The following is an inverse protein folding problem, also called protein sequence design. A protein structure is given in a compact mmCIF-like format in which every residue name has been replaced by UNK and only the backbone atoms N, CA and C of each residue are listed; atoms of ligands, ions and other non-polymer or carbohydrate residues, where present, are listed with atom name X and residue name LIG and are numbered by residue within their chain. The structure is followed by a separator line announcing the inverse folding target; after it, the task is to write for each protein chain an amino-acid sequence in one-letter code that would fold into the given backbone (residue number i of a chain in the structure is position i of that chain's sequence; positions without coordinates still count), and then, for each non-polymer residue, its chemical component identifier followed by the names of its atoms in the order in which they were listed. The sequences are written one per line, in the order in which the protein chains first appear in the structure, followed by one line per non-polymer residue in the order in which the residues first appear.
data_IF_330494746594
#
_entry.id   IF_330494746594
#
_cell.length_a   1.000
_cell.length_b   1.000
_cell.length_c   1.000
_cell.angle_alpha   90.00
_cell.angle_beta   90.00
_cell.angle_gamma   90.00
#
_symmetry.space_group_name_H-M   'P 1'
#
loop_
_entity.id
_entity.type
_entity.pdbx_description
1 polymer ?
#
# COMPACT_ATOMS: atom_id res chain seq x y z
N UNK A 1 -22.98 -17.59 -7.54
CA UNK A 1 -21.53 -16.58 -7.52
C UNK A 1 -20.62 -17.09 -5.99
N UNK A 2 -20.12 -17.67 -6.44
CA UNK A 2 -18.73 -18.01 -5.09
C UNK A 2 -18.06 -16.94 -5.49
N UNK A 3 -18.08 -15.65 -4.01
CA UNK A 3 -17.44 -14.42 -4.31
C UNK A 3 -16.20 -15.17 -4.04
N UNK A 4 -15.37 -14.68 -5.18
CA UNK A 4 -14.03 -14.63 -5.07
C UNK A 4 -13.40 -13.72 -4.08
N UNK A 5 -11.90 -14.02 -3.29
CA UNK A 5 -11.57 -13.08 -2.63
C UNK A 5 -10.38 -12.30 -2.93
N UNK A 6 -10.68 -11.01 -2.48
CA UNK A 6 -9.96 -9.85 -2.84
C UNK A 6 -9.16 -9.55 -1.94
N UNK A 7 -8.07 -9.03 -3.02
CA UNK A 7 -6.58 -9.30 -2.26
C UNK A 7 -6.61 -7.26 -1.87
N UNK A 8 -5.48 -6.63 -1.55
CA UNK A 8 -5.08 -5.62 -1.58
C UNK A 8 -4.65 -5.37 -2.93
N UNK A 9 -4.67 -4.25 -3.19
CA UNK A 9 -4.23 -3.78 -4.47
C UNK A 9 -4.97 -3.92 -5.62
N UNK A 10 -6.16 -5.07 -5.27
CA UNK A 10 -7.63 -4.78 -6.44
C UNK A 10 -8.41 -4.14 -6.58
N UNK A 11 -8.99 -3.83 -7.71
CA UNK A 11 -10.31 -2.48 -7.75
C UNK A 11 -11.08 -3.45 -8.05
N UNK A 12 -12.29 -2.56 -7.49
CA UNK A 12 -13.63 -3.26 -7.99
C UNK A 12 -14.75 -1.92 -7.93
N UNK A 13 -15.49 -2.11 -9.03
CA UNK A 13 -16.90 -1.22 -9.53
C UNK A 13 -18.31 -1.60 -8.95
N UNK A 14 -18.80 -0.09 -8.21
CA UNK A 14 -20.32 -0.46 -7.96
C UNK A 14 -21.07 0.77 -8.20
N UNK A 15 -21.67 0.34 -9.66
CA UNK A 15 -22.54 1.49 -9.65
C UNK A 15 -21.66 2.60 -10.87
N UNK A 16 -22.18 3.58 -10.17
CA UNK A 16 -20.86 4.64 -10.67
C UNK A 16 -19.52 5.13 -9.65
N UNK A 17 -19.27 4.06 -9.31
CA UNK A 17 -18.05 3.99 -8.30
C UNK A 17 -17.25 3.10 -8.14
N UNK A 18 -15.93 3.65 -7.55
CA UNK A 18 -14.29 2.85 -8.00
C UNK A 18 -13.86 2.45 -6.60
N UNK A 19 -13.67 1.48 -6.61
CA UNK A 19 -13.18 1.25 -5.05
C UNK A 19 -11.24 0.77 -5.01
N UNK A 20 -10.81 1.01 -4.63
CA UNK A 20 -9.63 0.02 -4.29
C UNK A 20 -9.59 -0.50 -3.12
N UNK A 21 -9.19 -1.84 -2.76
CA UNK A 21 -9.12 -2.28 -1.76
C UNK A 21 -7.62 -2.43 -0.89
N UNK A 22 -8.25 -2.15 0.75
CA UNK A 22 -6.68 -1.76 1.63
C UNK A 22 -7.02 -2.73 2.56
N UNK A 23 -7.69 -4.00 2.38
CA UNK A 23 -7.29 -5.28 3.21
C UNK A 23 -7.81 -6.24 2.78
N UNK A 24 -7.13 -7.49 2.68
CA UNK A 24 -7.18 -8.68 2.61
C UNK A 24 -8.87 -9.28 2.44
N UNK A 25 -9.88 -9.57 1.96
CA UNK A 25 -11.41 -9.75 1.85
C UNK A 25 -10.99 -11.35 2.54
N UNK A 26 -11.65 -11.53 3.62
CA UNK A 26 -12.19 -13.11 4.29
C UNK A 26 -13.25 -13.86 3.45
N UNK A 27 -13.06 -14.87 2.65
CA UNK A 27 -14.49 -15.35 2.39
C UNK A 27 -15.37 -15.58 3.23
N UNK A 28 -15.27 -15.89 4.42
CA UNK A 28 -16.74 -15.37 5.71
C UNK A 28 -17.13 -13.87 5.45
N UNK A 29 -16.63 -12.92 5.24
CA UNK A 29 -17.34 -11.80 5.46
C UNK A 29 -17.72 -11.59 4.14
N UNK A 30 -18.86 -10.97 4.39
CA UNK A 30 -20.13 -10.24 3.64
C UNK A 30 -19.61 -8.86 3.06
N UNK A 31 -18.66 -8.53 3.37
CA UNK A 31 -18.34 -6.92 3.43
C UNK A 31 -16.43 -6.77 3.05
N UNK A 32 -16.24 -6.22 2.22
CA UNK A 32 -15.37 -5.69 1.90
C UNK A 32 -14.53 -4.36 2.24
N UNK A 33 -13.11 -4.31 2.77
CA UNK A 33 -13.03 -3.42 3.51
C UNK A 33 -12.16 -2.04 1.87
N UNK A 34 -12.46 -1.06 1.44
CA UNK A 34 -11.98 -0.50 0.74
C UNK A 34 -11.75 1.24 0.89
N UNK A 35 -11.29 1.90 -0.30
CA UNK A 35 -11.54 3.01 -0.40
C UNK A 35 -11.96 3.77 -1.86
N UNK A 36 -12.81 4.68 -1.84
CA UNK A 36 -13.76 5.33 -2.89
C UNK A 36 -12.54 6.13 -3.39
N UNK A 37 -11.82 5.51 -4.91
CA UNK A 37 -10.80 6.39 -5.54
C UNK A 37 -11.45 7.19 -6.47
N UNK A 38 -12.36 6.67 -7.12
CA UNK A 38 -12.79 7.36 -8.48
C UNK A 38 -14.76 7.28 -8.05
N UNK A 39 -14.65 8.02 -9.15
CA UNK A 39 -16.61 8.58 -9.42
C UNK A 39 -16.29 8.46 -10.79
N UNK A 40 -17.47 8.44 -11.40
CA UNK A 40 -17.68 8.39 -13.00
C UNK A 40 -18.81 9.57 -13.09
N UNK A 41 -18.09 10.53 -13.67
CA UNK A 41 -18.40 12.34 -13.37
C UNK A 41 -17.86 12.76 -15.04
N UNK A 42 -19.20 12.84 -15.71
CA UNK A 42 -18.55 13.95 -16.98
C UNK A 42 -18.04 14.76 -17.28
N UNK A 43 -17.84 15.90 -16.08
CA UNK A 43 -17.13 16.96 -15.96
C UNK A 43 -15.67 16.37 -15.17
N UNK A 44 -15.41 14.69 -15.24
CA UNK A 44 -14.43 14.53 -13.88
C UNK A 44 -12.97 14.75 -15.17
N UNK A 45 -11.71 14.76 -14.22
CA UNK A 45 -10.69 14.97 -14.81
C UNK A 45 -9.51 13.79 -15.47
N UNK A 46 -10.50 12.44 -15.32
CA UNK A 46 -9.53 11.05 -15.44
C UNK A 46 -10.23 10.86 -16.82
N UNK A 47 -9.59 10.83 -18.20
CA UNK A 47 -10.53 9.71 -18.75
C UNK A 47 -10.34 8.32 -19.25
N UNK A 48 -11.31 7.55 -19.01
CA UNK A 48 -10.93 5.85 -19.71
C UNK A 48 -10.60 5.67 -20.62
N UNK A 49 -9.10 4.94 -21.07
CA UNK A 49 -9.05 4.06 -22.07
C UNK A 49 -9.85 3.33 -22.57
N UNK A 50 -10.36 2.29 -21.41
CA UNK A 50 -11.04 0.73 -21.10
C UNK A 50 -12.54 1.06 -21.53
N UNK A 51 -12.95 2.23 -21.34
CA UNK A 51 -14.50 2.27 -21.85
C UNK A 51 -14.81 3.96 -22.25
N UNK A 52 -13.69 4.56 -22.13
CA UNK A 52 -14.16 5.84 -22.33
C UNK A 52 -14.82 7.04 -21.70
N UNK A 53 -15.06 6.66 -20.68
CA UNK A 53 -15.91 7.15 -19.62
C UNK A 53 -14.99 8.20 -18.78
N UNK A 54 -15.12 9.63 -18.27
CA UNK A 54 -14.68 10.26 -17.22
C UNK A 54 -14.67 10.07 -16.17
N UNK A 55 -13.96 10.49 -14.98
CA UNK A 55 -13.98 9.73 -13.94
C UNK A 55 -13.44 11.28 -12.81
N UNK A 56 -14.16 11.36 -11.87
CA UNK A 56 -13.45 12.36 -10.37
C UNK A 56 -12.28 11.46 -9.65
N UNK A 57 -10.88 11.74 -9.51
CA UNK A 57 -10.42 11.41 -8.11
C UNK A 57 -10.84 12.05 -7.01
N UNK A 58 -10.51 11.14 -6.05
CA UNK A 58 -10.75 11.47 -4.46
C UNK A 58 -9.52 10.92 -3.81
N UNK A 59 -9.44 11.96 -3.32
CA UNK A 59 -8.88 12.18 -1.76
C UNK A 59 -9.44 11.24 -0.48
N UNK A 60 -8.44 11.14 0.28
CA UNK A 60 -8.94 10.44 1.50
C UNK A 60 -10.42 10.84 2.25
N UNK A 61 -10.00 12.29 2.14
CA UNK A 61 -10.93 13.24 2.92
C UNK A 61 -12.59 13.49 2.12
N UNK A 62 -11.44 13.72 0.88
CA UNK A 62 -12.76 13.19 -0.63
C UNK A 62 -14.03 12.63 -0.21
N UNK A 63 -13.82 11.12 -0.60
CA UNK A 63 -13.56 10.04 -0.18
C UNK A 63 -15.15 9.98 0.74
N UNK A 64 -14.67 9.73 2.08
CA UNK A 64 -15.46 9.59 3.02
C UNK A 64 -16.58 10.87 3.20
N UNK A 65 -16.46 12.33 2.68
CA UNK A 65 -17.27 13.18 2.70
C UNK A 65 -18.37 12.39 2.00
N UNK A 66 -17.69 12.14 0.17
CA UNK A 66 -18.36 11.78 -1.25
C UNK A 66 -20.14 11.11 -0.28
N UNK A 67 -19.10 9.60 -0.02
CA UNK A 67 -19.80 8.64 0.62
C UNK A 67 -21.10 8.76 2.21
N UNK A 68 -20.61 10.01 2.59
CA UNK A 68 -21.39 10.46 3.75
C UNK A 68 -22.46 11.20 3.03
N UNK A 69 -22.55 11.54 2.12
CA UNK A 69 -23.61 12.52 1.23
C UNK A 69 -24.55 11.45 0.71
N UNK A 70 -23.96 10.79 0.19
CA UNK A 70 -24.53 10.30 -1.02
C UNK A 70 -24.95 8.36 -1.06
N UNK A 71 -24.30 7.61 -0.39
CA UNK A 71 -23.81 6.35 -0.38
C UNK A 71 -23.54 6.00 1.44
N UNK A 72 -24.34 6.46 2.60
CA UNK A 72 -24.14 6.62 3.72
C UNK A 72 -23.90 4.84 4.48
N UNK A 73 -24.57 4.22 3.81
CA UNK A 73 -24.80 2.54 3.78
C UNK A 73 -23.35 2.09 3.76
N UNK A 74 -22.48 2.90 3.21
CA UNK A 74 -21.09 1.85 2.59
C UNK A 74 -20.21 2.22 3.73
N UNK A 75 -20.77 3.54 4.83
CA UNK A 75 -19.79 3.77 5.97
C UNK A 75 -20.55 3.51 6.96
N UNK A 76 -19.71 2.34 7.66
CA UNK A 76 -19.40 1.64 9.10
C UNK A 76 -18.37 1.69 10.26
N UNK A 77 -18.52 2.54 11.27
CA UNK A 77 -17.51 2.39 12.82
C UNK A 77 -17.56 0.53 12.68
N UNK A 78 -16.04 0.74 12.83
CA UNK A 78 -15.41 -0.58 12.92
C UNK A 78 -14.34 -0.36 14.13
N UNK A 79 -14.37 -1.05 15.30
CA UNK A 79 -13.14 -0.62 16.10
C UNK A 79 -12.95 1.16 16.27
N UNK A 80 -13.90 1.89 16.61
CA UNK A 80 -13.81 2.99 17.04
C UNK A 80 -13.05 3.85 16.06
N UNK A 81 -13.06 3.56 14.46
CA UNK A 81 -12.72 4.25 13.66
C UNK A 81 -13.91 4.05 12.10
N UNK A 82 -14.17 5.44 11.91
CA UNK A 82 -15.05 5.41 10.49
C UNK A 82 -14.47 4.95 9.52
N UNK A 83 -14.80 3.17 8.49
CA UNK A 83 -14.49 2.78 7.28
C UNK A 83 -15.51 2.52 6.44
N UNK A 84 -14.63 2.28 5.13
CA UNK A 84 -15.98 2.15 4.10
C UNK A 84 -15.95 0.46 4.00
N UNK A 85 -16.95 0.33 3.94
CA UNK A 85 -17.20 -1.41 3.94
C UNK A 85 -18.22 -1.65 3.16
N UNK A 86 -18.04 -2.28 1.72
CA UNK A 86 -18.68 -2.57 0.99
C UNK A 86 -19.34 -3.81 0.63
N UNK A 87 -20.54 -3.64 1.01
CA UNK A 87 -21.46 -5.15 0.59
C UNK A 87 -20.92 -6.33 -0.81
N UNK A 88 -20.25 -7.32 -0.36
CA UNK A 88 -19.89 -8.07 -1.39
C UNK A 88 -20.89 -8.27 -2.98
N UNK A 89 -22.20 -8.46 -2.41
CA UNK A 89 -23.55 -8.01 -3.51
C UNK A 89 -23.35 -6.89 -4.21
N UNK A 90 -23.19 -5.77 -3.72
CA UNK A 90 -23.18 -5.10 -4.59
C UNK A 90 -22.01 -4.58 -5.76
N UNK A 91 -21.18 -5.40 -5.36
CA UNK A 91 -19.79 -5.41 -6.50
C UNK A 91 -20.26 -6.12 -8.09
N UNK A 92 -20.20 -5.39 -8.76
CA UNK A 92 -20.37 -5.64 -9.98
C UNK A 92 -19.25 -6.06 -10.89
N UNK A 93 -18.02 -5.90 -10.58
CA UNK A 93 -16.57 -5.85 -11.44
C UNK A 93 -15.82 -5.85 -10.22
N UNK A 94 -14.95 -6.56 -10.86
CA UNK A 94 -13.58 -7.01 -10.06
C UNK A 94 -12.36 -6.41 -11.14
N UNK A 95 -11.49 -5.73 -10.72
CA UNK A 95 -10.15 -5.31 -11.82
C UNK A 95 -9.33 -5.43 -10.79
N UNK A 96 -7.93 -6.86 -11.20
CA UNK A 96 -7.06 -7.83 -10.72
C UNK A 96 -5.66 -7.64 -11.53
N UNK A 97 -4.81 -6.76 -10.72
CA UNK A 97 -3.49 -6.54 -11.46
C UNK A 97 -3.32 -7.77 -12.34
N UNK A 98 -3.12 -8.80 -12.12
CA UNK A 98 -2.94 -9.68 -12.75
C UNK A 98 -3.81 -10.07 -14.14
N UNK A 99 -4.81 -9.66 -14.40
CA UNK A 99 -5.78 -9.15 -15.23
C UNK A 99 -5.61 -7.95 -16.25
N UNK A 100 -4.94 -6.99 -16.10
CA UNK A 100 -4.30 -6.08 -16.35
C UNK A 100 -4.15 -5.74 -18.04
N UNK A 101 -4.86 -5.15 -18.48
CA UNK A 101 -4.77 -4.56 -19.89
C UNK A 101 -3.83 -4.31 -20.15
N UNK A 102 -1.96 -4.56 -20.25
CA UNK A 102 -0.50 -3.65 -20.22
C UNK A 102 -0.85 -3.08 -21.37
N UNK A 103 -0.19 -2.39 -21.89
CA UNK A 103 0.27 -1.49 -23.47
C UNK A 103 1.29 -0.97 -22.99
N UNK A 104 2.02 -0.28 -23.98
CA UNK A 104 3.27 0.60 -23.77
C UNK A 104 3.93 0.21 -22.53
N UNK A 105 3.94 1.46 -21.28
CA UNK A 105 5.36 1.36 -20.41
C UNK A 105 5.11 0.48 -19.39
N UNK A 106 4.09 -0.22 -19.13
CA UNK A 106 3.16 -0.98 -18.33
C UNK A 106 3.56 -2.59 -18.89
N UNK A 107 3.61 -2.39 -19.88
CA UNK A 107 4.23 -4.10 -20.75
C UNK A 107 5.26 -3.96 -20.77
N UNK A 108 6.17 -2.95 -21.11
CA UNK A 108 7.49 -3.25 -21.30
C UNK A 108 8.46 -3.40 -19.60
N UNK A 109 7.78 -2.66 -18.76
CA UNK A 109 7.98 -3.15 -17.44
C UNK A 109 8.10 -4.20 -17.14
N UNK A 110 6.64 -4.48 -17.45
CA UNK A 110 6.36 -6.32 -16.77
C UNK A 110 7.37 -7.32 -17.32
N UNK A 111 7.82 -6.70 -18.73
CA UNK A 111 8.80 -7.51 -19.19
C UNK A 111 10.01 -7.85 -18.52
N UNK A 112 10.54 -6.81 -18.48
CA UNK A 112 11.81 -6.64 -17.71
C UNK A 112 11.92 -7.36 -16.76
N UNK A 113 11.13 -7.17 -16.00
CA UNK A 113 10.44 -8.92 -14.40
C UNK A 113 10.43 -9.73 -14.82
N UNK A 114 9.95 -10.19 -15.96
CA UNK A 114 9.56 -11.49 -16.36
C UNK A 114 10.65 -12.02 -17.03
N UNK A 115 11.78 -11.92 -17.59
CA UNK A 115 12.35 -11.65 -18.42
C UNK A 115 13.70 -12.28 -17.45
N UNK A 116 14.08 -11.38 -16.39
CA UNK A 116 14.84 -11.81 -15.21
C UNK A 116 13.93 -12.46 -14.27
N UNK A 117 13.08 -13.46 -14.28
CA UNK A 117 12.77 -14.70 -14.35
C UNK A 117 11.72 -14.46 -12.85
N UNK A 118 10.62 -13.19 -13.23
CA UNK A 118 9.97 -13.21 -11.82
C UNK A 118 8.47 -13.51 -12.72
N UNK A 119 7.51 -14.49 -12.29
CA UNK A 119 6.84 -15.31 -13.59
C UNK A 119 5.50 -14.51 -13.25
N UNK A 120 5.06 -14.44 -14.83
CA UNK A 120 3.95 -13.86 -15.09
C UNK A 120 2.73 -13.88 -14.86
N UNK A 121 2.67 -14.82 -13.89
CA UNK A 121 1.30 -14.87 -13.09
C UNK A 121 1.26 -14.04 -11.97
N UNK A 122 2.65 -14.04 -11.27
CA UNK A 122 2.70 -13.51 -10.11
C UNK A 122 3.62 -12.12 -10.27
N UNK A 123 3.00 -11.19 -11.43
CA UNK A 123 3.02 -9.90 -11.53
C UNK A 123 2.21 -9.28 -12.24
N UNK A 124 1.79 -8.21 -12.15
CA UNK A 124 0.32 -6.98 -12.52
C UNK A 124 0.45 -6.01 -12.35
N UNK A 125 -0.11 -4.98 -12.91
CA UNK A 125 -0.33 -3.60 -12.92
C UNK A 125 -1.37 -3.23 -12.07
N UNK A 126 -1.36 -2.49 -11.08
CA UNK A 126 -2.54 -1.82 -10.35
C UNK A 126 -2.61 -0.13 -10.49
N UNK A 127 -3.27 0.28 -9.51
CA UNK A 127 -3.60 1.84 -9.52
C UNK A 127 -4.48 2.61 -10.91
N UNK A 128 -3.91 3.56 -10.97
CA UNK A 128 -5.10 4.25 -12.62
C UNK A 128 -4.85 3.33 -13.39
N UNK A 129 -3.76 2.82 -14.13
CA UNK A 129 -3.85 2.09 -14.88
C UNK A 129 -4.23 1.04 -15.34
N UNK A 130 -4.59 0.12 -14.03
CA UNK A 130 -5.70 -0.93 -13.91
C UNK A 130 -6.92 -0.61 -14.26
N UNK A 131 -7.41 0.69 -14.12
CA UNK A 131 -8.71 0.77 -14.83
C UNK A 131 -8.61 1.76 -15.51
N UNK A 132 -8.04 2.09 -16.50
CA UNK A 132 -7.52 2.83 -17.81
C UNK A 132 -7.59 4.48 -17.55
N UNK A 133 -7.35 4.77 -15.89
CA UNK A 133 -7.69 6.24 -15.69
C UNK A 133 -6.63 7.31 -15.59
N UNK A 134 -5.08 6.39 -16.15
CA UNK A 134 -3.88 7.27 -16.11
C UNK A 134 -4.01 8.54 -16.89
N UNK A 135 -2.95 9.51 -16.16
CA UNK A 135 -2.76 10.50 -16.90
C UNK A 135 -1.28 10.62 -16.93
N UNK A 136 -0.31 11.74 -17.16
CA UNK A 136 0.74 12.14 -17.33
C UNK A 136 1.60 11.83 -16.12
N UNK A 137 0.86 11.95 -15.01
CA UNK A 137 1.43 11.89 -14.15
C UNK A 137 1.27 10.81 -12.92
N UNK A 138 0.67 9.82 -13.00
CA UNK A 138 0.44 8.59 -13.58
C UNK A 138 2.06 7.74 -13.59
N UNK A 139 2.39 7.18 -12.37
CA UNK A 139 2.82 6.27 -11.51
C UNK A 139 2.74 4.78 -12.54
N UNK A 140 3.99 3.55 -12.43
CA UNK A 140 3.61 2.73 -12.55
C UNK A 140 3.85 2.07 -11.09
N UNK A 141 2.71 1.19 -10.91
CA UNK A 141 2.40 0.79 -9.33
C UNK A 141 2.83 -0.94 -10.07
N UNK A 142 3.56 -1.76 -9.56
CA UNK A 142 4.34 -2.99 -10.23
C UNK A 142 3.45 -3.82 -9.17
N UNK A 143 2.48 -4.34 -9.21
CA UNK A 143 2.22 -5.56 -8.44
C UNK A 143 3.15 -7.16 -8.13
N UNK A 144 3.63 -7.23 -7.24
CA UNK A 144 4.58 -8.97 -7.13
C UNK A 144 4.02 -9.43 -6.14
N UNK A 145 3.27 -10.71 -6.72
CA UNK A 145 2.82 -11.79 -5.67
C UNK A 145 3.29 -12.58 -5.53
N UNK A 146 3.84 -13.02 -3.35
CA UNK A 146 4.25 -13.65 -2.81
C UNK A 146 5.92 -13.41 -2.75
N UNK A 147 6.24 -13.52 -1.53
CA UNK A 147 7.48 -12.69 -0.61
C UNK A 147 8.50 -13.30 -1.40
N UNK A 148 8.63 -14.39 -2.17
CA UNK A 148 10.15 -15.01 -2.63
C UNK A 148 10.48 -14.18 -4.19
N UNK A 149 8.74 -14.01 -4.69
CA UNK A 149 8.95 -12.72 -6.26
C UNK A 149 9.00 -12.07 -5.90
N UNK A 150 8.81 -11.22 -4.65
CA UNK A 150 8.88 -9.90 -4.18
C UNK A 150 10.78 -9.77 -4.19
N UNK A 151 10.79 -10.25 -3.36
CA UNK A 151 12.47 -10.40 -2.89
C UNK A 151 13.40 -10.28 -4.32
N UNK A 152 12.90 -11.35 -5.31
CA UNK A 152 13.21 -11.70 -6.60
C UNK A 152 13.53 -10.31 -7.55
N UNK A 153 12.08 -9.68 -7.50
CA UNK A 153 12.16 -8.17 -8.17
C UNK A 153 12.67 -7.58 -7.71
N UNK A 154 12.89 -7.09 -6.19
CA UNK A 154 13.86 -5.96 -5.91
C UNK A 154 15.32 -6.15 -6.26
N UNK A 155 15.67 -7.39 -6.15
CA UNK A 155 16.77 -7.60 -6.89
C UNK A 155 17.28 -7.70 -8.11
N UNK A 156 15.87 -7.67 -9.34
CA UNK A 156 15.74 -7.21 -10.58
C UNK A 156 15.99 -6.15 -10.54
N UNK A 157 14.92 -5.52 -10.16
CA UNK A 157 15.03 -3.93 -9.84
C UNK A 157 16.67 -3.40 -10.27
N UNK A 158 17.61 -3.36 -8.78
CA UNK A 158 18.63 -3.19 -8.78
C UNK A 158 19.39 -3.82 -10.20
N UNK A 159 19.57 -4.52 -10.54
CA UNK A 159 20.34 -5.04 -11.99
C UNK A 159 19.86 -4.52 -13.01
N UNK A 160 18.43 -3.98 -12.89
CA UNK A 160 18.04 -3.36 -13.82
C UNK A 160 18.48 -1.73 -13.87
N UNK A 161 18.84 -0.57 -12.94
CA UNK A 161 19.26 0.30 -12.40
C UNK A 161 20.58 -0.02 -12.78
N UNK A 162 21.48 -0.89 -12.49
CA UNK A 162 23.01 -1.07 -12.53
C UNK A 162 22.95 -1.21 -14.32
N UNK A 163 22.28 -1.31 -15.18
CA UNK A 163 22.07 -2.05 -16.25
C UNK A 163 21.77 -0.67 -16.80
N UNK A 164 21.81 0.38 -16.74
CA UNK A 164 21.24 1.78 -16.73
C UNK A 164 19.80 1.42 -17.78
N UNK A 165 18.46 0.40 -17.31
CA UNK A 165 17.46 -0.08 -18.03
C UNK A 165 16.65 1.00 -17.23
N UNK A 166 16.39 1.26 -16.46
CA UNK A 166 15.63 1.49 -15.47
C UNK A 166 16.97 2.88 -14.71
N UNK A 167 16.28 3.84 -14.27
CA UNK A 167 16.87 5.04 -13.34
C UNK A 167 16.55 5.18 -11.85
N UNK A 168 17.28 4.75 -11.20
CA UNK A 168 17.35 5.44 -9.55
C UNK A 168 16.61 6.82 -9.54
N UNK A 169 15.90 6.78 -8.43
CA UNK A 169 15.67 7.99 -8.03
C UNK A 169 16.21 9.22 -8.06
N UNK A 170 16.62 10.14 -8.50
CA UNK A 170 17.36 11.68 -8.03
C UNK A 170 16.20 12.61 -6.80
N UNK A 171 17.06 13.66 -6.92
CA UNK A 171 16.92 14.57 -6.09
C UNK A 171 15.55 15.14 -5.74
N UNK A 172 14.66 15.56 -7.08
CA UNK A 172 13.51 16.50 -7.35
C UNK A 172 12.53 15.28 -6.72
N UNK A 173 12.77 14.04 -7.55
CA UNK A 173 11.19 12.90 -7.27
C UNK A 173 11.69 12.14 -5.80
N UNK A 174 12.59 12.31 -5.31
CA UNK A 174 13.15 12.30 -3.60
C UNK A 174 11.85 13.29 -3.01
N UNK A 175 12.03 14.39 -3.48
CA UNK A 175 11.71 15.64 -2.75
C UNK A 175 10.03 15.55 -2.44
N UNK A 176 9.64 15.36 -4.19
CA UNK A 176 7.97 15.13 -4.68
C UNK A 176 7.70 13.47 -3.65
N UNK A 177 8.55 12.84 -3.97
CA UNK A 177 8.13 11.53 -2.62
C UNK A 177 7.63 11.97 -1.29
N UNK A 178 8.61 12.85 -0.65
CA UNK A 178 8.57 13.47 0.64
C UNK A 178 7.61 14.40 0.90
N UNK A 179 7.02 15.13 -0.19
CA UNK A 179 6.39 16.23 -0.02
C UNK A 179 4.95 15.45 -0.16
N UNK A 180 4.52 14.51 -0.69
CA UNK A 180 3.46 13.76 -1.19
C UNK A 180 2.97 13.02 -0.31
N UNK A 181 4.17 12.03 0.34
CA UNK A 181 3.71 11.35 1.86
C UNK A 181 3.95 12.29 3.28
N UNK A 182 4.33 13.22 3.15
CA UNK A 182 4.02 14.40 4.90
C UNK A 182 4.45 13.46 5.83
N UNK A 183 5.84 12.87 6.07
CA UNK A 183 5.82 12.14 6.68
C UNK A 183 6.41 12.91 8.28
N UNK A 184 6.88 12.33 9.29
CA UNK A 184 7.11 13.17 10.34
C UNK A 184 8.96 12.80 11.01
N UNK A 185 9.36 11.97 9.65
CA UNK A 185 10.96 11.69 9.63
C UNK A 185 11.54 13.24 9.07
N UNK A 186 12.46 13.57 9.50
CA UNK A 186 13.00 14.28 8.19
C UNK A 186 13.89 13.69 7.09
N UNK A 187 14.14 14.78 6.12
CA UNK A 187 13.56 14.06 5.01
C UNK A 187 15.33 13.44 4.26
N UNK A 188 16.19 13.48 5.42
CA UNK A 188 17.54 12.72 5.19
C UNK A 188 17.19 11.20 5.21
N UNK A 189 16.26 11.29 6.94
CA UNK A 189 16.12 10.13 7.74
C UNK A 189 15.21 8.92 6.25
N UNK A 190 14.43 9.86 5.86
CA UNK A 190 12.88 9.24 4.83
C UNK A 190 13.54 8.91 3.58
N UNK A 191 14.55 9.76 3.11
CA UNK A 191 15.42 8.80 1.10
C UNK A 191 16.25 7.93 2.40
N UNK A 192 16.73 7.61 3.18
CA UNK A 192 17.59 6.51 3.69
C UNK A 192 16.74 5.58 3.97
N UNK A 193 15.78 5.99 4.29
CA UNK A 193 14.82 4.76 4.92
C UNK A 193 13.76 4.44 3.23
N UNK A 194 13.84 4.67 2.39
CA UNK A 194 12.86 5.04 1.25
C UNK A 194 14.16 3.83 0.46
N UNK A 195 14.79 4.41 0.71
CA UNK A 195 16.38 3.78 -0.24
C UNK A 195 16.61 2.23 -0.09
N UNK A 196 16.42 2.27 1.36
CA UNK A 196 16.86 0.54 1.97
C UNK A 196 15.90 -0.55 1.08
N UNK A 197 14.34 0.48 0.99
CA UNK A 197 13.36 -0.59 0.54
C UNK A 197 13.63 -1.01 -1.07
N UNK A 198 14.36 -0.89 -1.63
CA UNK A 198 14.75 -1.24 -3.39
C UNK A 198 13.56 -1.74 -4.40
N UNK A 199 12.84 -0.62 -3.55
CA UNK A 199 11.47 -0.96 -4.17
C UNK A 199 10.60 0.55 -5.29
N UNK A 200 12.06 1.10 -5.68
CA UNK A 200 11.65 2.54 -6.54
C UNK A 200 12.24 2.57 -7.84
N UNK A 201 11.82 2.88 -8.99
CA UNK A 201 12.92 3.36 -9.79
C UNK A 201 12.05 4.46 -11.37
N UNK A 202 13.11 4.46 -12.08
CA UNK A 202 12.34 5.39 -12.96
C UNK A 202 12.52 4.74 -14.29
N UNK A 203 11.52 4.57 -15.17
CA UNK A 203 11.33 4.14 -16.58
C UNK A 203 11.05 5.52 -17.24
N UNK A 204 11.53 5.58 -18.35
CA UNK A 204 11.19 6.87 -19.16
C UNK A 204 10.52 7.70 -18.40
N UNK A 205 10.86 8.97 -17.55
CA UNK A 205 10.71 9.62 -16.61
C UNK A 205 9.03 9.52 -16.22
N UNK A 206 8.96 8.10 -15.77
CA UNK A 206 7.93 7.61 -15.24
C UNK A 206 7.92 6.71 -13.64
N UNK A 207 7.52 7.11 -12.79
CA UNK A 207 8.34 7.05 -11.74
C UNK A 207 7.63 5.30 -11.83
N UNK A 208 8.15 4.13 -11.08
CA UNK A 208 8.39 3.07 -10.84
C UNK A 208 7.91 2.65 -9.42
N UNK A 209 6.95 1.89 -8.65
CA UNK A 209 6.63 1.28 -7.50
C UNK A 209 6.50 0.05 -7.87
N UNK A 210 7.36 -0.89 -7.13
CA UNK A 210 7.14 -2.53 -6.76
C UNK A 210 6.44 -2.59 -5.51
N UNK A 211 4.87 -2.99 -5.75
CA UNK A 211 4.15 -3.45 -4.43
C UNK A 211 4.24 -4.70 -4.47
N UNK A 212 4.10 -4.90 -3.13
CA UNK A 212 3.75 -6.24 -2.32
C UNK A 212 2.79 -6.71 -1.99
N UNK A 213 2.29 -8.10 -2.74
CA UNK A 213 1.05 -8.66 -2.11
C UNK A 213 0.96 -10.22 -2.04
N UNK A 214 0.51 -10.70 -0.92
CA UNK A 214 0.66 -11.83 -0.63
C UNK A 214 -0.28 -13.04 -1.26
N UNK A 215 0.70 -14.00 -1.83
CA UNK A 215 -0.01 -15.29 -2.55
C UNK A 215 -0.73 -16.13 -1.14
N UNK A 216 -0.20 -16.69 -0.17
CA UNK A 216 -0.21 -17.50 1.04
C UNK A 216 -1.64 -17.23 1.83
N UNK A 217 -2.10 -18.51 1.98
CA UNK A 217 -3.21 -18.29 2.82
C UNK A 217 -2.97 -17.59 4.50
N UNK A 218 -1.63 -17.55 4.78
CA UNK A 218 -1.41 -17.34 6.05
C UNK A 218 -1.42 -15.39 6.27
N UNK A 219 -2.65 -15.13 6.03
CA UNK A 219 -3.04 -13.45 6.31
C UNK A 219 -1.77 -13.02 7.37
N UNK A 220 -1.13 -11.78 7.55
CA UNK A 220 -1.06 -11.51 8.95
C UNK A 220 -1.61 -11.49 9.61
N UNK A 221 -1.82 -11.44 11.19
CA UNK A 221 -2.55 -11.47 12.19
C UNK A 221 -3.68 -9.87 12.10
N UNK A 222 -4.88 -10.74 11.54
CA UNK A 222 -6.04 -9.87 11.14
C UNK A 222 -6.50 -8.99 12.77
N UNK A 223 -5.73 -9.53 13.55
CA UNK A 223 -6.26 -8.92 14.94
C UNK A 223 -5.71 -7.91 15.35
N UNK A 224 -5.28 -7.05 14.91
CA UNK A 224 -4.06 -5.78 15.46
C UNK A 224 -5.43 -4.61 15.96
N UNK A 225 -6.49 -5.01 15.81
CA UNK A 225 -7.97 -4.00 16.63
C UNK A 225 -7.31 -4.48 17.89
N UNK A 226 -8.05 -3.04 18.72
CA UNK A 226 -7.98 -3.51 20.46
C UNK A 226 -8.27 -2.47 20.77
N UNK A 227 -8.58 -1.61 22.40
CA UNK A 227 -9.33 -1.00 22.75
C UNK A 227 -8.19 0.52 22.76
N UNK A 228 -7.99 1.38 21.99
CA UNK A 228 -7.55 3.00 22.37
C UNK A 228 -6.81 3.18 23.44
N UNK A 229 -6.09 3.07 23.38
CA UNK A 229 -5.34 3.45 24.92
C UNK A 229 -4.81 5.07 24.82
N UNK A 230 -3.63 5.34 24.54
CA UNK A 230 -3.02 7.03 24.74
C UNK A 230 -1.58 6.67 23.74
N UNK A 231 -1.51 7.70 23.07
CA UNK A 231 0.03 7.73 22.17
C UNK A 231 0.87 7.52 23.05
N UNK A 232 2.13 6.52 22.59
CA UNK A 232 3.21 6.17 22.97
C UNK A 232 4.34 6.07 21.83
N UNK A 233 5.73 6.79 22.90
CA UNK A 233 7.00 6.83 22.10
C UNK A 233 7.90 5.33 23.17
N UNK A 234 8.11 4.82 21.99
CA UNK A 234 8.96 3.50 22.42
C UNK A 234 10.26 3.09 21.62
N UNK A 235 11.09 2.84 22.28
CA UNK A 235 12.69 2.40 21.76
C UNK A 235 12.39 0.65 21.63
N UNK A 236 12.72 0.07 21.46
CA UNK A 236 13.08 -1.32 20.99
C UNK A 236 13.73 -2.11 19.72
N UNK A 237 13.72 -3.59 19.94
CA UNK A 237 14.54 -3.98 18.96
C UNK A 237 13.60 -5.03 18.11
N UNK A 238 13.38 -5.12 16.73
CA UNK A 238 12.41 -5.86 15.93
C UNK A 238 12.81 -7.42 16.71
N UNK A 239 12.38 -8.27 17.27
CA UNK A 239 12.69 -9.56 16.72
C UNK A 239 11.88 -10.68 15.77
N UNK A 240 11.09 -10.52 15.06
CA UNK A 240 10.40 -10.71 13.81
C UNK A 240 10.40 -9.89 12.72
N UNK A 241 10.24 -9.67 11.81
CA UNK A 241 10.10 -8.93 10.49
C UNK A 241 9.02 -9.80 9.41
N UNK A 242 8.68 -10.92 9.57
CA UNK A 242 7.99 -11.37 8.59
C UNK A 242 6.92 -11.05 7.63
N UNK A 243 6.40 -9.87 8.13
CA UNK A 243 5.19 -9.08 8.10
C UNK A 243 5.71 -7.67 7.64
N UNK A 244 6.74 -7.29 7.66
CA UNK A 244 7.35 -5.85 7.41
C UNK A 244 6.85 -5.43 6.10
N UNK A 245 6.98 -5.38 4.58
CA UNK A 245 6.18 -5.45 3.81
C UNK A 245 4.37 -5.49 3.60
N UNK A 246 3.97 -5.98 4.33
CA UNK A 246 2.36 -6.12 4.21
C UNK A 246 1.44 -5.09 4.67
N UNK A 247 0.64 -5.28 4.33
CA UNK A 247 -0.57 -3.69 4.62
C UNK A 247 -1.70 -4.79 5.32
N UNK A 248 -1.41 -4.35 7.28
CA UNK A 248 -0.32 -3.55 8.02
C UNK A 248 1.22 -3.97 7.65
N UNK A 249 1.43 -3.46 7.30
CA UNK A 249 3.39 -3.79 7.70
C UNK A 249 3.48 -3.80 9.38
N UNK A 250 4.15 -5.41 9.98
CA UNK A 250 3.91 -5.37 10.81
C UNK A 250 5.44 -6.05 11.79
N UNK A 251 5.97 -6.03 12.80
CA UNK A 251 7.38 -5.82 13.53
C UNK A 251 6.88 -6.50 14.50
N UNK A 252 7.29 -7.63 14.80
CA UNK A 252 7.14 -7.89 16.31
C UNK A 252 8.55 -7.33 16.91
N UNK A 253 7.88 -6.90 18.30
CA UNK A 253 9.51 -6.47 19.13
C UNK A 253 9.85 -6.75 20.44
N UNK A 254 10.79 -6.80 21.11
CA UNK A 254 11.06 -7.14 22.41
C UNK A 254 10.75 -5.71 23.74
N UNK A 255 9.51 -5.54 23.89
CA UNK A 255 9.42 -4.23 24.52
C UNK A 255 8.41 -5.09 25.62
N UNK A 256 8.49 -4.27 27.06
CA UNK A 256 8.28 -4.93 28.13
C UNK A 256 6.27 -4.74 28.52
N UNK A 257 6.08 -3.85 27.12
CA UNK A 257 4.22 -3.78 27.06
C UNK A 257 4.07 -3.89 25.95
N UNK A 258 4.69 -3.60 25.07
CA UNK A 258 4.13 -3.73 23.70
C UNK A 258 4.52 -5.12 22.69
N UNK A 259 3.89 -5.81 22.27
CA UNK A 259 4.29 -6.77 21.23
C UNK A 259 4.29 -6.49 20.06
N UNK A 260 3.94 -6.05 19.24
CA UNK A 260 3.60 -5.98 18.37
C UNK A 260 3.62 -3.72 17.25
N UNK A 261 4.43 -3.61 16.97
CA UNK A 261 4.26 -2.35 16.44
C UNK A 261 3.77 -2.64 14.32
N UNK A 262 2.74 -2.13 14.62
CA UNK A 262 2.28 -1.82 12.77
C UNK A 262 2.08 -0.62 12.50
N UNK A 263 1.98 -0.93 10.84
CA UNK A 263 1.52 0.44 10.30
C UNK A 263 0.81 0.41 9.07
N UNK A 264 -0.45 0.88 8.80
CA UNK A 264 -1.26 1.06 8.03
C UNK A 264 -0.34 2.57 6.77
N UNK A 265 0.27 2.64 7.23
CA UNK A 265 0.99 3.55 6.09
C UNK A 265 1.65 2.89 5.32
N UNK A 266 2.29 3.14 3.93
CA UNK A 266 2.92 2.47 3.14
C UNK A 266 4.35 3.46 3.67
N UNK A 267 4.25 4.55 4.23
CA UNK A 267 5.57 5.09 4.46
C UNK A 267 6.84 4.33 5.60
N UNK A 268 6.29 3.34 6.30
CA UNK A 268 6.21 2.67 7.28
C UNK A 268 7.02 1.07 6.94
N UNK A 269 6.09 0.68 5.80
CA UNK A 269 6.65 -0.89 5.29
C UNK A 269 7.95 -0.51 4.79
N UNK A 270 8.33 -2.25 5.41
CA UNK A 270 9.76 -2.42 4.72
C UNK A 270 10.93 -1.42 5.76
N UNK A 271 10.76 -0.78 6.85
CA UNK A 271 10.92 0.01 7.76
C UNK A 271 12.07 -0.47 8.45
N UNK A 272 11.97 -1.82 8.85
CA UNK A 272 12.91 -2.05 9.83
C UNK A 272 13.28 -3.43 9.67
N UNK A 273 14.22 -4.43 9.87
CA UNK A 273 14.60 -5.78 9.98
C UNK A 273 15.05 -6.34 11.13
N UNK A 274 14.77 -7.82 11.36
CA UNK A 274 14.96 -8.16 12.58
C UNK A 274 16.42 -8.22 13.05
N UNK A 275 16.51 -8.02 14.24
CA UNK A 275 17.44 -7.48 14.88
C UNK A 275 18.04 -5.90 15.33
N UNK A 276 17.17 -4.90 13.86
CA UNK A 276 17.45 -3.76 14.26
C UNK A 276 16.56 -3.17 15.46
N UNK A 277 17.44 -2.13 16.45
CA UNK A 277 17.25 -0.99 17.06
C UNK A 277 16.14 -0.05 16.23
N UNK A 278 14.57 0.10 16.72
CA UNK A 278 13.64 0.92 16.59
C UNK A 278 12.98 1.80 17.06
N UNK A 279 12.77 3.22 17.03
CA UNK A 279 12.33 4.35 17.41
C UNK A 279 10.57 4.45 16.81
N UNK A 280 9.84 3.99 17.92
CA UNK A 280 8.38 4.06 16.86
C UNK A 280 7.55 4.83 17.48
N UNK A 281 6.71 5.70 17.23
CA UNK A 281 5.48 6.70 18.04
C UNK A 281 4.78 6.25 17.55
N UNK A 282 3.17 5.82 18.20
CA UNK A 282 1.75 5.27 17.57
C UNK A 282 0.82 5.72 18.68
N UNK A 283 -0.42 5.24 17.93
CA UNK A 283 -1.42 4.82 18.98
C UNK A 283 -1.31 3.28 19.85
N UNK A 284 -1.06 3.21 21.24
CA UNK A 284 -0.94 1.83 21.68
C UNK A 284 -2.80 1.34 22.38
N UNK A 285 -3.19 0.25 21.25
CA UNK A 285 -4.48 -0.28 21.75
C UNK A 285 -4.07 -1.84 22.52
N UNK A 286 -4.80 -2.20 22.91
CA UNK A 286 -5.16 -3.18 23.68
C UNK A 286 -6.29 -4.25 23.28
N UNK A 287 -5.49 -5.60 22.82
CA UNK A 287 -6.49 -6.41 22.12
C UNK A 287 -5.97 -7.43 22.02
N UNK A 288 -6.06 -8.51 21.27
CA UNK A 288 -5.17 -10.09 21.81
C UNK A 288 -3.99 -9.67 21.75
N UNK A 289 -3.18 -8.26 21.35
CA UNK A 289 -1.95 -8.45 21.38
C UNK A 289 -1.76 -6.85 21.86
N UNK A 290 -0.97 -6.50 22.76
CA UNK A 290 -0.43 -5.14 22.88
C UNK A 290 -0.15 -4.65 21.94
N UNK A 291 -0.55 -3.45 20.62
CA UNK A 291 -0.26 -2.79 19.70
C UNK A 291 0.00 -1.89 19.98
N UNK A 292 1.43 -1.29 19.29
CA UNK A 292 1.59 0.42 18.49
C UNK A 292 1.10 0.29 17.11
N UNK A 293 0.26 1.14 16.90
CA UNK A 293 -0.74 1.82 16.00
C UNK A 293 -0.10 2.43 15.08
N UNK A 294 0.55 2.78 14.01
CA UNK A 294 1.04 3.54 13.29
C UNK A 294 0.47 4.02 12.06
N UNK A 295 0.21 5.31 11.54
CA UNK A 295 -0.99 5.31 10.54
C UNK A 295 -2.17 5.53 11.08
N UNK A 296 -2.25 6.22 11.92
CA UNK A 296 -4.11 6.15 12.32
C UNK A 296 -4.70 7.23 11.77
N UNK A 297 -3.92 8.18 11.12
CA UNK A 297 -4.57 9.49 10.46
C UNK A 297 -3.40 8.60 9.13
N UNK A 298 -3.90 8.96 8.02
CA UNK A 298 -3.51 8.79 6.15
C UNK A 298 -1.89 9.50 6.63
N UNK A 299 -1.62 10.49 6.83
CA UNK A 299 -0.50 11.32 6.99
C UNK A 299 0.51 10.95 8.01
N UNK A 300 -0.15 9.77 8.76
CA UNK A 300 0.85 9.39 10.11
C UNK A 300 1.07 10.39 11.50
N UNK A 301 0.21 11.94 11.44
CA UNK A 301 0.30 12.62 11.89
C UNK A 301 0.59 12.62 13.36
N UNK A 302 1.94 13.32 14.06
CA UNK A 302 2.88 12.83 14.92
C UNK A 302 3.13 11.09 15.48
N UNK A 303 3.17 10.51 14.42
CA UNK A 303 3.25 8.64 14.17
C UNK A 303 4.67 8.30 13.13
N UNK A 304 5.06 8.04 13.94
CA UNK A 304 6.28 7.03 12.79
C UNK A 304 6.80 5.95 13.36
N UNK A 305 7.41 5.73 12.75
CA UNK A 305 8.52 4.34 12.42
C UNK A 305 9.95 4.46 12.11
N UNK A 306 11.12 4.63 12.74
CA UNK A 306 12.35 4.86 12.28
C UNK A 306 13.32 4.17 12.91
N UNK A 307 14.37 3.44 11.98
CA UNK A 307 15.42 2.11 12.30
C UNK A 307 16.53 2.94 12.78
N UNK A 308 16.56 3.04 13.89
CA UNK A 308 18.06 3.44 14.94
C UNK A 308 19.26 3.22 14.38
N UNK A 309 19.30 1.78 14.27
CA UNK A 309 20.39 0.91 13.55
C UNK A 309 20.33 1.67 12.27
N UNK A 310 19.48 1.87 11.48
CA UNK A 310 20.19 2.13 10.05
C UNK A 310 20.56 3.56 10.03
N UNK A 311 20.26 4.61 10.69
CA UNK A 311 20.42 5.67 11.09
C UNK A 311 21.85 6.32 11.55
N UNK A 312 22.71 4.72 12.64
CA UNK A 312 23.36 4.73 13.16
C UNK A 312 24.87 4.13 11.59
N UNK A 313 24.16 3.79 10.91
CA UNK A 313 25.55 2.92 9.92
C UNK A 313 26.00 4.03 9.21
N UNK A 314 27.27 4.66 9.90
CA UNK A 314 28.00 5.59 8.93
C UNK A 314 28.46 5.22 7.94
#
# INVERSE_FOLDING_TARGET
MEFTELKIRDFFKVGRLVFSTVAYSMSSSETVEALLRYTEDSCGERESRLDGKKYKKHSFHESFKYLKENHPEYLRCKSGSLRQLIPKKDIQRVYRPQESINNGLEKEVQEFFVENGVPREKIGVTGSRLIGVENEDSDIDLVVYGQGNFDKARNVLDKLIKKDILCQFKEDRWREAYRKRNPELDYREFVLHEKRKRNRAVYRDTSLDLLYVRDDPELPPNKFEGQKKTKKQIKTVVVDDKFNFDSPATYRVRHPEIEIVVSYTHTYAGQAFKGEEIQAKGVHQSGEFETLVVGTTRTADDEYIKSLSLLNKK
#
